data_IF_167303219251
#
_entry.id   IF_167303219251
#
_cell.length_a   1.000
_cell.length_b   1.000
_cell.length_c   1.000
_cell.angle_alpha   90.00
_cell.angle_beta   90.00
_cell.angle_gamma   90.00
#
_symmetry.space_group_name_H-M   'P 1'
#
loop_
_entity.id
_entity.type
_entity.pdbx_description
1 polymer ?
#
# COMPACT_ATOMS: atom_id res chain seq x y z
N UNK A 1 0.97 -6.71 -4.81
CA UNK A 1 0.55 -7.82 -5.88
C UNK A 1 1.38 -8.32 -6.97
N UNK A 2 1.31 -9.58 -7.29
CA UNK A 2 2.74 -10.00 -8.14
C UNK A 2 2.11 -9.78 -9.63
N UNK A 3 2.94 -8.47 -10.43
CA UNK A 3 2.96 -8.59 -11.80
C UNK A 3 3.14 -9.47 -12.64
N UNK A 4 2.93 -9.74 -13.07
CA UNK A 4 3.02 -10.70 -14.88
C UNK A 4 2.89 -10.11 -16.11
N UNK A 5 3.68 -9.46 -16.64
CA UNK A 5 3.85 -8.80 -18.07
C UNK A 5 4.68 -9.97 -19.05
N UNK A 6 4.26 -9.64 -20.03
CA UNK A 6 4.68 -10.39 -21.50
C UNK A 6 5.49 -9.58 -22.23
N UNK A 7 6.75 -10.04 -22.36
CA UNK A 7 7.80 -8.71 -22.95
C UNK A 7 8.62 -9.70 -24.01
N UNK A 8 8.56 -9.51 -25.14
CA UNK A 8 9.01 -10.70 -26.69
C UNK A 8 9.04 -11.86 -26.12
N UNK A 9 7.88 -12.15 -26.39
CA UNK A 9 7.58 -13.59 -25.94
C UNK A 9 8.06 -14.26 -24.62
N UNK A 10 8.43 -13.56 -23.47
CA UNK A 10 8.79 -14.28 -22.71
C UNK A 10 7.97 -13.44 -21.34
N UNK A 11 7.69 -14.57 -20.43
CA UNK A 11 7.18 -13.98 -19.07
C UNK A 11 7.76 -13.35 -18.05
N UNK A 12 7.38 -12.35 -17.62
CA UNK A 12 8.79 -11.68 -16.79
C UNK A 12 7.85 -11.26 -15.33
N UNK A 13 8.21 -11.98 -14.38
CA UNK A 13 7.30 -11.68 -12.83
C UNK A 13 8.43 -10.22 -12.42
N UNK A 14 7.09 -9.10 -12.35
CA UNK A 14 7.76 -8.17 -11.65
C UNK A 14 7.77 -8.14 -9.99
N UNK A 15 8.95 -8.04 -9.25
CA UNK A 15 8.95 -8.07 -7.99
C UNK A 15 9.32 -6.42 -7.39
N UNK A 16 7.93 -5.76 -7.84
CA UNK A 16 8.29 -4.28 -7.19
C UNK A 16 8.52 -4.12 -5.54
N UNK A 17 9.22 -3.26 -5.49
CA UNK A 17 9.74 -2.86 -3.99
C UNK A 17 8.53 -2.17 -3.29
N UNK A 18 7.82 -2.67 -2.09
CA UNK A 18 6.79 -2.46 -1.71
C UNK A 18 6.56 -0.34 -1.61
N UNK A 19 7.91 0.05 -2.10
CA UNK A 19 7.69 2.11 -1.83
C UNK A 19 8.17 2.30 -2.93
N UNK A 20 8.18 1.82 -4.12
CA UNK A 20 8.49 2.22 -5.49
C UNK A 20 7.02 3.15 -6.02
N UNK A 21 7.80 4.82 -6.06
CA UNK A 21 6.33 5.82 -6.65
C UNK A 21 5.84 5.14 -7.82
N UNK A 22 6.00 3.96 -9.02
CA UNK A 22 5.91 3.44 -9.87
C UNK A 22 4.64 2.52 -9.29
N UNK A 23 4.48 1.95 -8.32
CA UNK A 23 3.46 1.64 -7.77
C UNK A 23 2.41 2.01 -7.47
N UNK A 24 2.65 2.94 -6.52
CA UNK A 24 1.74 4.09 -6.04
C UNK A 24 1.14 4.57 -7.56
N UNK A 25 1.67 5.04 -8.48
CA UNK A 25 1.42 5.62 -9.84
C UNK A 25 0.15 4.61 -10.60
N UNK A 26 0.55 3.30 -10.86
CA UNK A 26 -0.21 2.22 -10.95
C UNK A 26 -1.18 1.82 -10.32
N UNK A 27 -1.32 1.74 -9.14
CA UNK A 27 -2.33 1.52 -8.30
C UNK A 27 -3.36 2.86 -8.44
N UNK A 28 -3.10 4.38 -8.14
CA UNK A 28 -3.80 5.52 -7.93
C UNK A 28 -4.41 5.47 -10.10
N UNK A 29 -3.54 5.22 -11.13
CA UNK A 29 -4.15 4.92 -12.40
C UNK A 29 -5.16 3.61 -12.69
N UNK A 30 -5.03 2.78 -11.70
CA UNK A 30 -5.98 1.68 -11.81
C UNK A 30 -7.58 2.06 -11.57
N UNK A 31 -7.46 2.35 -9.92
CA UNK A 31 -8.76 3.07 -9.64
C UNK A 31 -9.02 4.29 -10.43
N UNK A 32 -8.47 5.10 -11.22
CA UNK A 32 -8.91 5.94 -12.03
C UNK A 32 -9.76 5.52 -13.41
N UNK A 33 -9.56 4.09 -14.10
CA UNK A 33 -9.68 3.57 -14.93
C UNK A 33 -10.66 2.69 -14.43
N UNK A 34 -10.63 1.79 -13.79
CA UNK A 34 -11.33 0.84 -13.49
C UNK A 34 -12.67 1.51 -12.38
N UNK A 35 -12.53 2.39 -11.30
CA UNK A 35 -13.51 2.86 -10.75
C UNK A 35 -13.98 3.62 -11.30
N UNK A 36 -13.84 4.35 -12.58
CA UNK A 36 -13.64 5.84 -13.00
C UNK A 36 -13.85 6.66 -11.84
N UNK A 37 -13.47 6.85 -11.58
CA UNK A 37 -12.88 7.85 -10.26
C UNK A 37 -12.45 9.36 -10.88
N UNK A 38 -12.85 9.94 -10.18
CA UNK A 38 -11.95 11.80 -10.34
C UNK A 38 -10.46 11.36 -9.64
N UNK A 39 -9.78 12.42 -10.07
CA UNK A 39 -8.51 12.44 -9.65
C UNK A 39 -8.15 12.29 -8.40
N UNK A 40 -9.19 13.12 -7.38
CA UNK A 40 -8.83 13.92 -6.13
C UNK A 40 -9.55 12.30 -5.15
N UNK A 41 -10.31 12.09 -5.75
CA UNK A 41 -10.90 10.90 -4.79
C UNK A 41 -10.21 9.55 -4.88
N UNK A 42 -9.31 9.22 -6.46
CA UNK A 42 -8.41 8.39 -6.09
C UNK A 42 -7.51 8.73 -5.20
N UNK A 43 -6.84 9.74 -5.37
CA UNK A 43 -5.49 9.64 -4.14
C UNK A 43 -6.11 9.66 -2.59
N UNK A 44 -7.22 9.79 -2.22
CA UNK A 44 -7.54 10.06 -1.06
C UNK A 44 -7.93 8.59 -0.88
N UNK A 45 -8.55 7.32 -2.03
CA UNK A 45 -8.84 6.23 -1.60
C UNK A 45 -7.50 5.73 -1.88
N UNK A 46 -6.51 5.79 -2.05
CA UNK A 46 -5.41 5.37 -2.22
C UNK A 46 -4.28 5.72 -0.94
N UNK A 47 -4.52 6.56 -0.77
CA UNK A 47 -3.91 7.17 0.99
C UNK A 47 -4.81 6.23 2.23
N UNK A 48 -5.69 6.18 2.02
CA UNK A 48 -7.03 5.87 3.23
C UNK A 48 -6.28 4.30 2.97
N UNK A 49 -6.56 3.39 1.92
CA UNK A 49 -6.36 2.22 2.05
C UNK A 49 -4.49 1.81 2.65
N UNK A 50 -3.51 2.74 2.73
CA UNK A 50 -2.16 2.59 2.85
C UNK A 50 -2.14 2.65 4.49
N UNK A 51 -3.02 3.63 4.82
CA UNK A 51 -3.66 4.25 6.11
C UNK A 51 -3.66 2.90 6.93
N UNK A 52 -4.89 2.11 6.11
CA UNK A 52 -5.18 0.74 7.24
C UNK A 52 -4.22 -0.13 7.02
N UNK A 53 -3.22 -0.54 6.27
CA UNK A 53 -2.51 -1.55 6.06
C UNK A 53 -1.52 -0.60 7.07
N UNK A 54 -0.62 0.20 7.25
CA UNK A 54 0.31 0.87 7.96
C UNK A 54 -0.50 1.04 9.25
N UNK A 55 -1.45 1.02 10.23
CA UNK A 55 -2.20 1.13 11.08
C UNK A 55 -2.11 -0.59 11.21
N UNK A 56 -1.97 -1.77 11.02
CA UNK A 56 -2.12 -2.90 11.42
C UNK A 56 -0.13 -3.06 11.72
N UNK A 57 0.44 -2.39 11.12
CA UNK A 57 2.16 -2.09 11.54
C UNK A 57 2.11 -1.94 13.04
N UNK A 58 1.21 -1.03 13.88
CA UNK A 58 1.52 -0.59 15.27
C UNK A 58 0.69 -1.23 15.80
N UNK A 59 1.50 -2.20 16.37
CA UNK A 59 1.58 -2.88 17.64
C UNK A 59 2.02 -2.87 18.90
N UNK A 60 1.66 -2.04 19.62
CA UNK A 60 2.24 -2.10 20.87
C UNK A 60 3.13 -1.34 21.26
N UNK A 61 3.92 -0.35 20.64
CA UNK A 61 4.25 1.02 21.33
C UNK A 61 3.31 2.20 22.81
N UNK A 62 2.56 1.39 22.68
CA UNK A 62 1.44 1.96 23.41
C UNK A 62 0.86 1.42 25.19
N UNK A 63 1.82 -0.71 25.21
CA UNK A 63 1.59 -1.01 26.30
C UNK A 63 2.16 -1.22 26.78
N UNK A 64 3.76 -0.93 26.65
CA UNK A 64 5.03 -0.77 27.96
C UNK A 64 4.88 0.80 28.22
N UNK A 65 3.80 0.95 29.32
CA UNK A 65 4.00 1.65 30.66
C UNK A 65 2.55 1.92 31.76
N UNK A 66 2.14 1.00 32.31
CA UNK A 66 1.11 0.22 33.01
C UNK A 66 2.30 -0.53 34.27
N UNK A 67 2.89 -0.98 34.31
CA UNK A 67 3.50 -2.02 35.74
C UNK A 67 5.00 -1.75 35.51
N UNK A 68 5.41 -0.61 35.88
CA UNK A 68 7.20 -0.56 36.36
C UNK A 68 6.69 -0.28 38.07
N UNK A 69 6.60 -1.28 38.66
CA UNK A 69 7.00 -0.92 40.53
C UNK A 69 5.96 -0.52 41.46
N UNK A 70 5.72 -1.61 41.90
CA UNK A 70 5.55 -1.20 43.66
C UNK A 70 6.54 -1.52 44.30
N UNK A 71 7.51 -0.61 44.67
CA UNK A 71 8.03 -0.69 46.15
C UNK A 71 7.92 0.68 46.85
#
# INVERSE_FOLDING_TARGET
MEQIIRYKGKWYKINSSKYESEQQTFSITNLLLKDNLKSEDAYIKYYENLRSEHKLLYPEFHKCNKNSGSH
#
